data_IF_721921020154
#
_entry.id   IF_721921020154
#
_cell.length_a   1.000
_cell.length_b   1.000
_cell.length_c   1.000
_cell.angle_alpha   90.00
_cell.angle_beta   90.00
_cell.angle_gamma   90.00
#
_symmetry.space_group_name_H-M   'P 1'
#
loop_
_entity.id
_entity.type
_entity.pdbx_description
1 polymer ?
#
# COMPACT_ATOMS: atom_id res chain seq x y z
N UNK A 1 -11.84 -3.17 -27.28
CA UNK A 1 -10.40 -1.72 -27.37
C UNK A 1 -10.04 -2.45 -25.94
N UNK A 2 -8.85 -2.19 -25.77
CA UNK A 2 -8.49 -2.77 -24.07
C UNK A 2 -7.82 -1.57 -24.06
N UNK A 3 -7.93 -0.88 -22.33
CA UNK A 3 -7.09 0.26 -22.23
C UNK A 3 -6.36 -0.16 -20.92
N UNK A 4 -5.27 0.19 -20.36
CA UNK A 4 -4.93 0.16 -19.00
C UNK A 4 -4.99 1.22 -18.34
N UNK A 5 -4.59 1.07 -16.89
CA UNK A 5 -4.70 2.30 -16.27
C UNK A 5 -3.51 2.47 -15.13
N UNK A 6 -3.02 3.72 -15.07
CA UNK A 6 -1.76 3.16 -13.57
C UNK A 6 -2.30 4.50 -13.24
N UNK A 7 -2.40 4.21 -11.62
CA UNK A 7 -2.91 4.97 -10.46
C UNK A 7 -1.61 5.22 -9.45
N UNK A 8 -1.03 6.71 -9.27
CA UNK A 8 -0.29 6.73 -8.51
C UNK A 8 -1.16 7.81 -6.71
N UNK A 9 -1.05 6.72 -6.10
CA UNK A 9 -1.54 6.41 -5.09
C UNK A 9 -1.18 7.21 -3.75
N UNK A 10 -1.83 8.56 -3.51
CA UNK A 10 -0.89 9.51 -2.46
C UNK A 10 -2.23 9.38 -0.90
N UNK A 11 -1.93 10.01 0.15
CA UNK A 11 -2.83 9.93 1.31
C UNK A 11 -4.42 10.27 0.98
N UNK A 12 -4.48 11.50 0.39
CA UNK A 12 -5.67 12.14 0.17
C UNK A 12 -5.98 12.37 -0.97
N UNK A 13 -5.53 11.87 -1.71
CA UNK A 13 -5.51 11.86 -3.26
C UNK A 13 -4.90 10.71 -4.52
N UNK A 14 -6.09 10.48 -5.40
CA UNK A 14 -5.52 9.32 -6.26
C UNK A 14 -5.29 10.27 -7.47
N UNK A 15 -4.20 10.08 -8.24
CA UNK A 15 -3.91 10.45 -9.74
C UNK A 15 -3.99 9.27 -10.60
N UNK A 16 -5.14 9.44 -11.48
CA UNK A 16 -5.52 8.40 -12.57
C UNK A 16 -5.11 8.98 -13.80
N UNK A 17 -4.56 7.85 -14.44
CA UNK A 17 -4.36 7.67 -15.70
C UNK A 17 -4.54 6.47 -17.08
N UNK A 18 -5.32 6.87 -17.75
CA UNK A 18 -6.32 5.63 -18.62
C UNK A 18 -5.41 6.05 -19.59
N UNK A 19 -4.63 4.85 -20.24
CA UNK A 19 -4.54 4.88 -21.79
C UNK A 19 -4.64 3.87 -22.89
N UNK A 20 -5.23 4.36 -23.40
CA UNK A 20 -5.91 3.12 -24.52
C UNK A 20 -4.71 2.00 -25.81
N UNK A 21 -5.10 1.84 -26.45
CA UNK A 21 -4.43 0.83 -27.31
C UNK A 21 -3.97 2.03 -29.01
N UNK A 22 -4.67 3.00 -28.52
CA UNK A 22 -4.51 3.97 -29.60
C UNK A 22 -3.67 5.07 -29.29
N UNK A 23 -3.03 5.36 -28.09
CA UNK A 23 -2.30 6.07 -27.67
C UNK A 23 -3.68 7.31 -26.41
N UNK A 24 -4.72 7.05 -26.69
CA UNK A 24 -5.08 8.54 -26.04
C UNK A 24 -5.19 8.30 -24.56
N UNK A 25 -5.32 9.38 -24.03
CA UNK A 25 -4.88 9.54 -22.53
C UNK A 25 -5.90 10.23 -21.88
N UNK A 26 -6.27 9.50 -20.84
CA UNK A 26 -7.27 10.32 -19.59
C UNK A 26 -6.50 10.54 -18.39
N UNK A 27 -6.93 11.35 -17.81
CA UNK A 27 -6.13 12.07 -16.38
C UNK A 27 -7.47 12.39 -16.05
N UNK A 28 -7.27 12.06 -14.57
CA UNK A 28 -8.11 12.56 -13.58
C UNK A 28 -7.77 12.57 -12.47
N UNK A 29 -8.18 13.18 -11.50
CA UNK A 29 -7.61 13.00 -10.21
C UNK A 29 -9.43 13.36 -9.19
N UNK A 30 -8.96 11.77 -8.09
CA UNK A 30 -9.86 11.70 -7.31
C UNK A 30 -9.99 11.98 -5.71
N UNK A 31 -10.25 11.87 -4.67
CA UNK A 31 -10.40 11.85 -3.59
C UNK A 31 -9.93 10.10 -3.08
N UNK A 32 -10.38 9.99 -1.71
CA UNK A 32 -10.07 8.66 -1.33
C UNK A 32 -10.80 8.34 -0.79
N UNK A 33 -12.19 8.77 0.03
CA UNK A 33 -13.45 8.53 0.22
C UNK A 33 -14.19 7.57 -0.51
N UNK A 34 -14.69 6.61 -0.44
CA UNK A 34 -15.15 5.40 -0.98
C UNK A 34 -16.06 5.43 -2.23
N UNK A 35 -16.94 6.69 -2.64
CA UNK A 35 -17.66 6.97 -3.34
C UNK A 35 -17.19 7.55 -4.34
N UNK A 36 -15.59 8.25 -4.04
CA UNK A 36 -15.21 8.58 -5.23
C UNK A 36 -14.11 7.52 -5.31
N UNK A 37 -13.98 6.43 -4.87
CA UNK A 37 -13.34 5.29 -5.30
C UNK A 37 -14.34 4.43 -6.35
N UNK A 38 -15.27 4.36 -5.73
CA UNK A 38 -16.53 4.20 -7.02
C UNK A 38 -16.82 4.83 -7.54
N UNK A 39 -16.97 6.36 -7.88
CA UNK A 39 -16.65 6.93 -9.17
C UNK A 39 -15.51 6.85 -10.27
N UNK A 40 -14.36 6.29 -9.43
CA UNK A 40 -13.13 5.78 -10.21
C UNK A 40 -13.65 4.92 -10.80
N UNK A 41 -14.00 3.75 -10.19
CA UNK A 41 -14.23 2.35 -10.51
C UNK A 41 -14.72 2.53 -11.57
N UNK A 42 -15.98 3.66 -11.90
CA UNK A 42 -17.12 3.50 -13.13
C UNK A 42 -16.64 3.93 -14.05
N UNK A 43 -15.39 5.35 -13.93
CA UNK A 43 -15.26 6.07 -15.16
C UNK A 43 -13.96 4.93 -15.86
N UNK A 44 -13.50 3.67 -14.78
CA UNK A 44 -12.31 2.68 -15.57
C UNK A 44 -13.20 1.94 -16.40
N UNK A 45 -13.99 1.21 -16.05
CA UNK A 45 -15.12 0.34 -16.76
C UNK A 45 -15.87 0.92 -17.55
N UNK A 46 -16.33 2.55 -17.85
CA UNK A 46 -16.68 2.71 -19.11
C UNK A 46 -15.89 3.31 -19.98
N UNK A 47 -14.30 3.54 -19.75
CA UNK A 47 -13.33 2.95 -20.97
C UNK A 47 -12.66 1.71 -20.80
N UNK A 48 -13.18 0.71 -20.55
CA UNK A 48 -12.84 -0.84 -21.39
C UNK A 48 -11.80 -1.25 -20.31
N UNK A 49 -11.19 -0.10 -19.19
CA UNK A 49 -10.03 -0.79 -18.68
C UNK A 49 -9.84 -2.15 -18.49
N UNK A 50 -8.72 -3.07 -18.92
CA UNK A 50 -8.77 -4.17 -18.39
C UNK A 50 -7.98 -4.22 -16.94
N UNK A 51 -6.73 -3.55 -17.45
CA UNK A 51 -5.61 -3.73 -16.09
C UNK A 51 -5.42 -2.95 -15.85
N UNK A 52 -5.13 -2.62 -14.03
CA UNK A 52 -4.84 -1.35 -13.75
C UNK A 52 -3.37 -1.80 -12.79
N UNK A 53 -2.69 -0.73 -12.77
CA UNK A 53 -1.40 -0.71 -11.77
C UNK A 53 -1.24 0.29 -11.11
N UNK A 54 -1.04 -0.03 -9.91
CA UNK A 54 -0.42 0.90 -8.23
C UNK A 54 0.51 0.81 -8.17
N UNK A 55 0.80 2.23 -7.00
CA UNK A 55 2.15 2.03 -6.58
C UNK A 55 1.73 1.70 -5.00
N UNK A 56 3.03 0.34 -4.00
CA UNK A 56 2.85 0.24 -3.26
C UNK A 56 3.05 1.24 -1.97
N UNK A 57 2.60 2.22 -1.89
CA UNK A 57 3.11 3.63 -0.83
C UNK A 57 1.96 3.09 0.02
N UNK A 58 2.60 3.40 1.04
CA UNK A 58 2.22 2.66 2.91
C UNK A 58 1.15 1.94 2.67
N UNK A 59 0.05 2.38 3.32
CA UNK A 59 -1.39 1.46 3.51
C UNK A 59 -2.68 2.07 2.61
N UNK A 60 -1.75 2.97 1.60
CA UNK A 60 -3.03 3.88 1.29
C UNK A 60 -3.86 3.28 -0.22
N UNK A 61 -3.11 2.44 -1.05
CA UNK A 61 -3.53 1.04 -1.87
C UNK A 61 -4.67 0.57 -1.65
N UNK A 62 -4.63 -0.17 -0.18
CA UNK A 62 -5.27 -1.29 0.28
C UNK A 62 -7.12 -0.68 -0.17
N UNK A 63 -7.31 0.27 0.61
CA UNK A 63 -9.00 0.47 0.45
C UNK A 63 -8.97 1.01 -0.93
N UNK A 64 -7.93 0.98 -2.17
CA UNK A 64 -7.86 1.00 -3.97
C UNK A 64 -8.30 -0.50 -4.00
N UNK A 65 -7.42 -1.00 -3.55
CA UNK A 65 -7.40 -1.89 -4.00
C UNK A 65 -8.43 -3.56 -4.23
N UNK A 66 -9.18 -3.07 -2.89
CA UNK A 66 -10.88 -3.80 -2.26
C UNK A 66 -11.84 -3.29 -2.99
N UNK A 67 -11.68 -2.20 -3.17
CA UNK A 67 -12.32 -1.64 -4.58
C UNK A 67 -12.46 -1.97 -6.33
N UNK A 68 -11.31 -2.30 -6.41
CA UNK A 68 -11.11 -2.35 -7.64
C UNK A 68 -10.94 -4.02 -8.29
N UNK A 69 -10.39 -4.95 -7.12
CA UNK A 69 -10.05 -6.32 -7.29
C UNK A 69 -11.13 -6.92 -7.62
N UNK A 70 -12.54 -6.60 -7.67
CA UNK A 70 -13.30 -7.73 -8.48
C UNK A 70 -13.72 -7.36 -9.73
N UNK A 71 -13.52 -6.08 -10.08
CA UNK A 71 -13.60 -5.59 -11.41
C UNK A 71 -12.22 -5.69 -12.34
N UNK A 72 -11.50 -5.45 -11.87
CA UNK A 72 -9.82 -5.47 -12.47
C UNK A 72 -8.80 -6.14 -12.59
N UNK A 73 -7.93 -6.39 -13.18
CA UNK A 73 -6.83 -7.05 -13.24
C UNK A 73 -5.59 -6.24 -12.79
N UNK A 74 -5.76 -6.50 -11.32
CA UNK A 74 -4.71 -5.25 -10.54
C UNK A 74 -2.87 -5.93 -10.21
N UNK A 75 -2.21 -4.74 -10.61
CA UNK A 75 -0.41 -5.33 -10.51
C UNK A 75 -0.09 -4.10 -9.43
N UNK A 76 -0.18 -4.48 -8.16
CA UNK A 76 0.45 -3.33 -6.63
C UNK A 76 2.01 -3.98 -7.09
N UNK A 77 2.71 -2.09 -7.76
CA UNK A 77 4.01 -2.27 -8.05
C UNK A 77 4.76 -1.94 -6.40
N UNK A 78 5.93 -2.23 -6.91
CA UNK A 78 7.11 -1.17 -6.00
C UNK A 78 7.71 -0.27 -6.21
N UNK A 79 7.30 1.08 -6.00
CA UNK A 79 7.77 2.49 -6.36
C UNK A 79 9.62 2.24 -6.67
N UNK A 80 10.13 1.69 -6.20
CA UNK A 80 11.70 1.62 -6.13
C UNK A 80 12.10 1.05 -8.03
N UNK A 81 11.35 -0.04 -7.96
CA UNK A 81 11.42 -0.85 -9.53
C UNK A 81 10.95 -0.13 -10.13
N UNK A 82 9.29 0.82 -10.76
CA UNK A 82 8.88 1.72 -11.68
C UNK A 82 9.56 2.76 -11.77
N UNK A 83 10.53 3.60 -10.43
CA UNK A 83 11.50 4.66 -10.58
C UNK A 83 13.01 4.24 -11.69
N UNK A 84 13.07 2.92 -11.62
CA UNK A 84 14.39 2.34 -12.36
C UNK A 84 14.36 2.34 -14.08
N UNK A 85 13.01 2.00 -14.21
CA UNK A 85 12.69 1.37 -15.59
C UNK A 85 13.38 2.91 -17.04
N UNK A 86 13.96 2.56 -17.71
CA UNK A 86 14.35 3.04 -18.61
C UNK A 86 13.03 3.40 -19.64
N UNK A 87 13.37 5.08 -19.94
CA UNK A 87 12.70 5.22 -20.85
C UNK A 87 11.72 6.64 -20.30
N UNK A 88 11.39 6.85 -18.70
CA UNK A 88 11.13 7.89 -18.14
C UNK A 88 11.31 9.33 -18.51
N UNK A 89 10.44 9.98 -19.19
CA UNK A 89 10.95 11.42 -19.43
C UNK A 89 10.79 12.37 -18.08
N UNK A 90 11.98 13.40 -17.79
CA UNK A 90 11.27 14.15 -16.31
C UNK A 90 9.84 14.37 -16.63
N UNK A 91 8.95 14.86 -17.61
CA UNK A 91 8.14 15.61 -17.53
C UNK A 91 6.84 14.61 -17.31
N UNK A 92 6.89 13.69 -17.62
CA UNK A 92 6.40 12.64 -17.38
C UNK A 92 5.64 12.48 -15.98
N UNK A 93 4.24 12.45 -16.06
CA UNK A 93 3.19 12.76 -14.46
C UNK A 93 3.56 10.78 -13.92
N UNK A 94 3.55 11.02 -13.05
CA UNK A 94 3.67 9.45 -12.44
C UNK A 94 2.55 8.35 -12.71
N UNK A 95 1.71 8.85 -12.38
CA UNK A 95 0.25 8.20 -12.90
C UNK A 95 0.59 7.61 -14.73
N UNK A 96 0.95 8.86 -15.62
CA UNK A 96 1.25 8.52 -16.68
C UNK A 96 2.43 7.13 -17.26
N UNK A 97 2.98 7.34 -16.54
CA UNK A 97 4.27 6.42 -16.17
C UNK A 97 4.22 5.34 -16.09
N UNK A 98 3.55 4.99 -14.95
CA UNK A 98 2.93 3.40 -14.51
C UNK A 98 1.51 3.40 -15.56
N UNK A 99 1.10 4.03 -15.74
CA UNK A 99 0.09 3.56 -17.38
C UNK A 99 0.70 2.81 -18.24
N UNK A 100 1.58 3.51 -19.05
CA UNK A 100 2.82 3.48 -19.94
C UNK A 100 3.73 2.35 -19.91
N UNK A 101 4.26 1.70 -18.70
CA UNK A 101 4.51 0.77 -18.07
C UNK A 101 3.91 -0.51 -18.06
N UNK A 102 2.98 -0.35 -17.89
CA UNK A 102 1.62 -1.54 -17.74
C UNK A 102 1.24 -1.62 -19.11
N UNK A 103 1.19 -0.59 -19.86
CA UNK A 103 0.89 -1.24 -21.43
C UNK A 103 2.39 -2.07 -22.08
N UNK A 104 3.39 -1.46 -21.58
CA UNK A 104 4.64 -2.27 -22.14
C UNK A 104 4.64 -3.57 -21.33
N UNK A 105 3.93 -3.77 -20.54
CA UNK A 105 4.02 -5.27 -19.81
C UNK A 105 5.19 -5.45 -18.60
N UNK A 106 5.93 -4.08 -18.45
CA UNK A 106 7.23 -3.75 -17.41
C UNK A 106 7.16 -3.94 -16.44
N UNK A 107 5.89 -4.02 -15.96
CA UNK A 107 5.50 -3.66 -14.12
C UNK A 107 5.22 -5.46 -14.05
N UNK A 108 6.59 -5.53 -13.25
CA UNK A 108 6.10 -6.79 -12.34
C UNK A 108 5.52 -6.30 -10.76
N UNK A 109 4.11 -7.00 -10.63
CA UNK A 109 3.73 -7.17 -9.44
C UNK A 109 3.79 -8.06 -8.00
N UNK A 110 4.03 -7.17 -6.95
CA UNK A 110 3.91 -7.83 -5.97
C UNK A 110 2.73 -8.75 -5.45
N UNK A 111 2.62 -9.49 -4.71
CA UNK A 111 2.29 -10.76 -4.35
C UNK A 111 1.34 -10.44 -3.74
N UNK A 112 -0.14 -10.11 -3.45
CA UNK A 112 -1.07 -9.58 -2.09
C UNK A 112 -1.31 -10.21 -1.82
N UNK A 113 -0.83 -10.47 -0.68
CA UNK A 113 -2.00 -12.22 0.01
C UNK A 113 -3.62 -11.94 0.15
N UNK A 114 -4.46 -12.83 0.37
CA UNK A 114 -5.92 -12.83 0.27
C UNK A 114 -5.87 -12.36 1.83
N UNK A 115 -6.97 -11.66 1.78
CA UNK A 115 -7.52 -10.72 3.29
C UNK A 115 -7.62 -11.12 4.70
N UNK A 116 -7.33 -12.48 4.43
CA UNK A 116 -7.69 -13.05 5.83
C UNK A 116 -6.05 -13.23 6.35
N UNK A 117 -5.31 -13.50 5.10
CA UNK A 117 -3.91 -13.36 5.66
C UNK A 117 -3.32 -12.04 5.73
N UNK A 118 -3.85 -11.02 5.44
CA UNK A 118 -3.61 -9.89 6.05
C UNK A 118 -4.12 -9.20 7.20
N UNK A 119 -5.11 -10.09 7.20
CA UNK A 119 -5.53 -9.86 9.16
C UNK A 119 -4.87 -10.54 10.06
N UNK A 120 -4.79 -11.69 9.43
CA UNK A 120 -3.39 -12.17 10.44
C UNK A 120 -2.36 -11.65 10.58
N UNK A 121 -1.49 -10.99 10.25
CA UNK A 121 -0.47 -10.64 10.02
C UNK A 121 -0.70 -9.12 10.97
N UNK A 122 -1.75 -8.39 10.68
CA UNK A 122 -2.01 -7.37 11.48
C UNK A 122 -2.31 -8.06 12.66
N UNK A 123 -2.76 -8.96 13.47
CA UNK A 123 -2.92 -9.71 14.43
C UNK A 123 -1.54 -9.92 15.21
N UNK A 124 -0.79 -10.85 14.09
CA UNK A 124 0.84 -11.33 14.76
C UNK A 124 1.24 -9.58 15.11
N UNK A 125 1.36 -8.88 14.05
CA UNK A 125 2.18 -7.57 14.10
C UNK A 125 1.83 -7.02 15.58
N UNK A 126 0.18 -6.72 15.77
CA UNK A 126 -0.19 -6.54 17.26
C UNK A 126 0.65 -7.33 18.54
N UNK A 127 0.51 -7.88 18.49
CA UNK A 127 0.97 -9.16 19.59
C UNK A 127 2.35 -9.07 19.73
N UNK A 128 2.98 -8.87 18.63
CA UNK A 128 4.74 -8.52 18.91
C UNK A 128 5.05 -6.73 19.34
N UNK A 129 3.93 -6.30 18.63
CA UNK A 129 4.31 -4.79 19.76
C UNK A 129 4.01 -4.62 20.69
N UNK A 130 2.61 -5.31 21.47
CA UNK A 130 2.29 -5.50 22.96
C UNK A 130 3.14 -6.02 23.71
N UNK A 131 4.07 -7.20 23.06
CA UNK A 131 5.08 -8.12 23.92
C UNK A 131 6.13 -7.19 24.07
N UNK A 132 7.28 -6.30 22.72
CA UNK A 132 7.51 -5.16 23.16
C UNK A 132 6.92 -4.39 24.52
N UNK A 133 5.56 -3.38 24.24
CA UNK A 133 5.23 -2.73 25.46
C UNK A 133 5.55 -3.42 26.82
N UNK A 134 4.94 -4.79 27.12
CA UNK A 134 4.93 -5.27 28.42
C UNK A 134 6.72 -5.11 28.57
N UNK A 135 8.03 -5.38 27.70
CA UNK A 135 9.31 -5.71 28.31
C UNK A 135 9.72 -3.89 28.76
N UNK A 136 8.96 -3.42 27.85
CA UNK A 136 9.56 -1.95 28.10
C UNK A 136 8.94 -1.19 29.15
N UNK A 137 7.39 -1.33 29.64
CA UNK A 137 6.96 -1.24 31.05
C UNK A 137 7.60 -1.85 32.29
N UNK A 138 8.26 -3.09 32.11
CA UNK A 138 8.86 -3.73 33.36
C UNK A 138 9.94 -3.36 33.27
N UNK A 139 11.12 -2.96 31.97
CA UNK A 139 12.22 -2.37 32.36
C UNK A 139 12.39 -1.05 33.04
N UNK A 140 11.20 0.08 33.02
CA UNK A 140 10.62 0.82 33.81
C UNK A 140 10.56 1.04 34.89
N UNK A 141 9.56 -0.77 35.37
CA UNK A 141 9.04 -0.43 36.70
C UNK A 141 10.41 -0.85 37.22
N UNK A 142 11.05 -2.15 36.96
CA UNK A 142 12.81 -1.86 37.42
C UNK A 142 13.52 -1.05 37.98
N UNK A 143 13.27 -0.06 36.78
CA UNK A 143 14.41 1.50 37.19
C UNK A 143 14.08 2.16 38.25
N UNK A 144 12.33 2.33 38.53
CA UNK A 144 11.92 2.67 39.46
C UNK A 144 12.31 2.08 41.31
N UNK A 145 12.04 0.98 40.74
CA UNK A 145 12.23 -0.17 42.79
C UNK A 145 13.63 0.00 42.76
N UNK A 146 14.43 0.01 41.99
CA UNK A 146 15.96 0.16 42.00
C UNK A 146 16.11 1.59 42.51
N UNK A 147 15.79 3.10 42.02
CA UNK A 147 15.90 4.01 42.83
C UNK A 147 15.50 4.31 43.84
N UNK A 148 14.56 2.87 44.32
CA UNK A 148 14.04 3.03 46.07
C UNK A 148 14.68 1.94 46.78
N UNK A 149 16.12 1.27 46.32
CA UNK A 149 16.42 0.73 46.58
C UNK A 149 15.93 -0.92 46.98
N UNK A 150 15.22 -1.17 45.74
CA UNK A 150 14.38 -2.15 45.64
C UNK A 150 14.53 -3.19 44.62
N UNK A 151 15.27 -4.50 45.10
CA UNK A 151 16.19 -4.78 43.86
C UNK A 151 15.32 -6.36 43.77
N UNK A 152 13.83 -6.41 43.10
CA UNK A 152 13.03 -7.53 42.58
C UNK A 152 13.83 -9.03 41.64
N UNK A 153 14.65 -8.08 41.05
CA UNK A 153 15.48 -9.66 39.87
C UNK A 153 16.09 -10.44 40.62
N UNK A 154 16.64 -9.74 42.10
CA UNK A 154 17.29 -10.90 43.29
C UNK A 154 16.53 -11.83 43.85
N UNK A 155 15.25 -11.46 43.71
CA UNK A 155 14.20 -12.82 44.16
C UNK A 155 13.24 -13.12 43.14
N UNK A 156 13.36 -12.61 42.09
CA UNK A 156 12.12 -12.89 41.20
C UNK A 156 13.22 -12.81 39.80
N UNK A 157 13.88 -13.86 39.91
CA UNK A 157 14.91 -14.13 38.36
C UNK A 157 14.20 -14.38 37.00
N UNK A 158 12.65 -14.74 36.76
CA UNK A 158 12.19 -14.60 35.97
C UNK A 158 10.75 -13.28 35.91
N UNK A 159 10.82 -12.49 36.45
CA UNK A 159 9.90 -11.31 36.57
C UNK A 159 10.36 -10.70 35.56
N UNK A 160 11.40 -10.57 34.86
CA UNK A 160 11.95 -9.64 33.35
C UNK A 160 11.78 -10.37 32.21
N UNK A 161 11.51 -11.64 32.60
CA UNK A 161 11.96 -12.13 31.14
C UNK A 161 10.18 -12.12 30.25
#
# INVERSE_FOLDING_TARGET
>A
MNAVCGLDVHKDSVYLCILSEFGELIEKVFGVLTYQLEEMRDLMLHHHVVEVSMESTSVYWIPIWRVLSPHFKLNLANPYFIKQLPGRKSDVKDAQWIAVCTMKELIRGSFVPPEIIQQLRQYDRRIFDLNEEIVRKLSKLDAVLQRCNIRLSNYFPFYLR
#
